data_IF_257842755905
#
_entry.id   IF_257842755905
#
_cell.length_a   1.000
_cell.length_b   1.000
_cell.length_c   1.000
_cell.angle_alpha   90.00
_cell.angle_beta   90.00
_cell.angle_gamma   90.00
#
_symmetry.space_group_name_H-M   'P 1'
#
loop_
_entity.id
_entity.type
_entity.pdbx_description
1 polymer ?
#
# COMPACT_ATOMS: atom_id res chain seq x y z
N UNK A 1 -8.99 7.57 -0.26
CA UNK A 1 -7.42 7.64 -1.43
C UNK A 1 -7.71 7.86 -2.44
N UNK A 2 -8.56 7.70 -2.49
CA UNK A 2 -9.72 8.50 -4.07
C UNK A 2 -8.78 9.11 -4.98
N UNK A 3 -8.31 10.44 -4.21
CA UNK A 3 -7.31 11.52 -4.94
C UNK A 3 -6.25 11.16 -5.72
N UNK A 4 -4.88 10.40 -5.57
CA UNK A 4 -4.21 9.51 -5.60
C UNK A 4 -4.96 8.47 -6.98
N UNK A 5 -5.96 7.79 -6.44
CA UNK A 5 -6.57 7.25 -7.41
C UNK A 5 -7.01 7.13 -8.78
N UNK A 6 -7.79 8.08 -8.66
CA UNK A 6 -8.46 9.29 -9.93
C UNK A 6 -7.61 10.45 -10.14
N UNK A 7 -5.60 10.44 -9.81
CA UNK A 7 -5.23 11.80 -10.65
C UNK A 7 -4.67 11.52 -11.56
N UNK A 8 -4.42 12.63 -12.46
CA UNK A 8 -4.60 12.64 -13.53
C UNK A 8 -2.77 12.39 -14.44
N UNK A 9 -2.55 12.66 -13.20
CA UNK A 9 -1.65 12.00 -13.50
C UNK A 9 -0.69 10.65 -13.04
N UNK A 10 0.15 9.67 -13.31
CA UNK A 10 0.63 8.59 -12.39
C UNK A 10 1.68 8.89 -11.96
N UNK A 11 1.27 8.27 -10.68
CA UNK A 11 1.76 7.80 -9.42
C UNK A 11 2.42 6.79 -9.29
N UNK A 12 3.33 6.64 -8.85
CA UNK A 12 3.91 5.33 -9.07
C UNK A 12 4.87 5.41 -7.07
N UNK A 13 4.76 4.13 -6.83
CA UNK A 13 4.88 4.08 -5.35
C UNK A 13 5.82 3.34 -5.16
N UNK A 14 7.18 3.82 -4.42
CA UNK A 14 8.67 2.68 -5.02
C UNK A 14 9.02 2.54 -3.32
N UNK A 15 8.86 1.31 -2.97
CA UNK A 15 8.64 0.68 -1.89
C UNK A 15 10.21 -0.05 -1.66
N UNK A 16 10.18 0.47 -0.43
CA UNK A 16 12.23 -0.39 0.24
C UNK A 16 11.37 -0.57 1.40
N UNK A 17 11.44 -1.94 1.45
CA UNK A 17 11.17 -2.96 2.83
C UNK A 17 9.87 -3.00 3.08
N UNK A 18 9.67 -3.08 4.15
CA UNK A 18 7.96 -2.98 4.93
C UNK A 18 7.18 -2.41 4.37
N UNK A 19 6.12 -2.73 3.91
CA UNK A 19 5.15 -2.34 3.48
C UNK A 19 3.59 -2.37 4.31
N UNK A 20 3.35 -2.48 5.25
CA UNK A 20 2.34 -2.61 5.52
C UNK A 20 0.97 -1.66 6.18
N UNK A 21 -0.36 -2.47 6.47
CA UNK A 21 -1.19 -1.42 6.76
C UNK A 21 -1.70 -0.62 6.03
N UNK A 22 -1.73 0.44 6.29
CA UNK A 22 -2.37 2.04 5.92
C UNK A 22 -1.38 2.67 5.07
N UNK A 23 0.36 1.88 4.98
CA UNK A 23 1.06 1.87 4.13
C UNK A 23 0.88 1.26 2.61
N UNK A 24 0.30 -0.21 3.30
CA UNK A 24 0.05 -0.53 1.68
C UNK A 24 -1.51 -0.34 1.30
N UNK A 25 -2.25 0.07 1.77
CA UNK A 25 -3.31 0.96 1.41
C UNK A 25 -2.85 1.80 0.37
N UNK A 26 -1.97 2.77 1.11
CA UNK A 26 -1.50 3.70 0.30
C UNK A 26 -0.80 3.27 -1.25
N UNK A 27 0.01 2.43 -1.26
CA UNK A 27 0.67 1.91 -2.23
C UNK A 27 -0.56 1.17 -3.42
N UNK A 28 -1.85 0.63 -2.68
CA UNK A 28 -2.63 0.01 -3.67
C UNK A 28 -3.33 1.28 -4.31
N UNK A 29 -3.60 2.54 -3.64
CA UNK A 29 -4.03 3.64 -4.12
C UNK A 29 -3.28 4.18 -5.71
N UNK A 30 -2.10 3.96 -5.51
CA UNK A 30 -0.88 3.82 -6.52
C UNK A 30 -1.46 3.47 -7.70
N UNK A 31 -0.68 4.10 -9.52
CA UNK A 31 -0.93 3.19 -10.74
C UNK A 31 -0.23 2.42 -10.70
N UNK A 32 0.95 2.52 -9.83
CA UNK A 32 2.11 1.43 -10.18
C UNK A 32 2.69 1.25 -8.49
N UNK A 33 3.37 0.00 -8.39
CA UNK A 33 3.94 -0.50 -7.33
C UNK A 33 5.75 -1.09 -7.85
N UNK A 34 6.42 -0.55 -7.26
CA UNK A 34 7.70 -0.67 -7.48
C UNK A 34 8.80 -1.26 -6.42
N UNK A 35 8.88 -2.24 -6.12
CA UNK A 35 9.23 -2.87 -5.14
C UNK A 35 10.63 -3.57 -5.22
N UNK A 36 11.23 -3.25 -4.23
CA UNK A 36 12.89 -4.05 -3.93
C UNK A 36 12.48 -5.82 -3.65
N UNK A 37 13.48 -5.84 -4.56
CA UNK A 37 13.26 -7.32 -4.21
C UNK A 37 14.58 -7.74 -3.40
N UNK A 38 14.28 -7.65 -2.08
CA UNK A 38 15.03 -8.21 -0.86
C UNK A 38 13.92 -9.00 0.29
N UNK A 39 14.17 -9.73 0.97
CA UNK A 39 13.71 -10.34 1.77
C UNK A 39 12.83 -9.75 3.23
N UNK A 40 13.61 -8.68 3.18
CA UNK A 40 12.81 -7.42 4.29
C UNK A 40 12.08 -6.95 3.65
N UNK A 41 11.79 -6.87 2.11
CA UNK A 41 10.23 -6.46 1.76
C UNK A 41 9.14 -7.09 1.96
N UNK A 42 8.01 -6.74 2.72
CA UNK A 42 6.81 -7.26 2.41
C UNK A 42 5.47 -6.79 2.67
N UNK A 43 4.61 -7.18 2.38
CA UNK A 43 3.77 -6.55 2.01
C UNK A 43 2.34 -7.34 2.62
N UNK A 44 1.24 -6.34 3.37
CA UNK A 44 0.22 -7.18 3.85
C UNK A 44 -0.69 -6.06 4.53
N UNK A 45 -1.93 -6.31 5.17
CA UNK A 45 -2.59 -5.31 6.07
C UNK A 45 -2.50 -5.95 6.82
N UNK A 46 -1.85 -6.11 8.08
CA UNK A 46 -2.32 -7.08 9.64
C UNK A 46 -2.99 -6.66 10.41
N UNK A 47 -4.62 -5.73 10.26
CA UNK A 47 -5.15 -4.89 11.22
C UNK A 47 -6.10 -5.93 11.42
N UNK A 48 -6.17 -7.25 10.56
CA UNK A 48 -6.96 -8.52 11.28
C UNK A 48 -6.30 -8.66 12.68
N UNK A 49 -5.58 -8.71 12.87
CA UNK A 49 -4.32 -9.23 13.89
C UNK A 49 -4.41 -8.44 15.31
N UNK A 50 -5.19 -7.17 15.08
CA UNK A 50 -5.42 -6.14 16.02
C UNK A 50 -6.93 -6.25 16.40
N UNK A 51 -7.78 -7.38 15.84
CA UNK A 51 -9.40 -7.28 15.72
C UNK A 51 -9.87 -6.08 14.54
N UNK A 52 -9.00 -5.49 13.75
CA UNK A 52 -9.75 -4.02 13.22
C UNK A 52 -9.51 -4.74 11.35
N UNK A 53 -10.03 -3.74 10.64
CA UNK A 53 -10.43 -3.88 9.19
C UNK A 53 -9.55 -2.68 9.01
N UNK A 54 -9.02 -2.98 7.29
CA UNK A 54 -8.39 -2.25 6.27
C UNK A 54 -9.09 -0.91 6.16
N UNK A 55 -8.93 0.50 6.33
CA UNK A 55 -9.56 1.65 6.96
C UNK A 55 -9.55 3.08 5.80
N UNK A 56 -8.41 2.51 4.73
CA UNK A 56 -8.84 3.40 3.74
C UNK A 56 -8.36 3.15 2.55
N UNK A 57 -9.52 1.75 2.14
CA UNK A 57 -9.79 1.57 1.08
C UNK A 57 -8.87 0.06 0.63
N UNK A 58 -8.12 -0.85 1.53
CA UNK A 58 -7.66 -1.97 1.45
C UNK A 58 -8.55 -3.33 1.26
N UNK A 59 -9.83 -2.87 1.19
CA UNK A 59 -11.23 -4.03 1.10
C UNK A 59 -11.73 -4.05 -0.23
#
# INVERSE_FOLDING_TARGET
MNRIEQSSKTIVAAIAGSCLGGGFELALACHYRIAMNDKRTGFGVPEVKLGLLPGAGGT
#
